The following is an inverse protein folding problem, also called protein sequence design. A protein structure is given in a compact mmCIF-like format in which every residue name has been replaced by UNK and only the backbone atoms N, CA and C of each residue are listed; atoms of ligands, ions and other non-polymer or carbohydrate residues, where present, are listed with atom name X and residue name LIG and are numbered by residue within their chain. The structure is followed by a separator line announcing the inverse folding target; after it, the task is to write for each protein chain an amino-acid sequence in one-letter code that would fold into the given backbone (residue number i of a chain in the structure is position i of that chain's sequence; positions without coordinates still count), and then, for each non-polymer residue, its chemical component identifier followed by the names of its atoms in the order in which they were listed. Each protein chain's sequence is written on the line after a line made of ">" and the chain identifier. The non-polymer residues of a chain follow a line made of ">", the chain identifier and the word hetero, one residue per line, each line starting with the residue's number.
data_IF_927056759605
#
_entry.id   IF_927056759605
#
_cell.length_a   1.000
_cell.length_b   1.000
_cell.length_c   1.000
_cell.angle_alpha   90.00
_cell.angle_beta   90.00
_cell.angle_gamma   90.00
#
_symmetry.space_group_name_H-M   'P 1'
#
loop_
_entity.id
_entity.type
_entity.pdbx_description
1 polymer ?
#
# COMPACT_ATOMS: atom_id res chain seq x y z
N UNK A 1 12.33 2.79 2.94
CA UNK A 1 11.04 2.01 2.57
C UNK A 1 11.71 1.20 2.01
N UNK A 2 10.67 -0.14 2.13
CA UNK A 2 10.94 -1.14 1.27
C UNK A 2 10.38 -1.07 0.35
N UNK A 3 11.18 -1.54 -0.94
CA UNK A 3 10.60 -1.70 -1.99
C UNK A 3 9.90 -3.20 -2.35
N UNK A 4 8.70 -2.99 -2.57
CA UNK A 4 7.50 -4.17 -2.97
C UNK A 4 8.22 -5.31 -3.88
N UNK A 5 9.00 -4.85 -5.12
CA UNK A 5 9.66 -5.78 -6.30
C UNK A 5 10.98 -6.47 -5.11
N UNK A 6 12.03 -5.90 -4.86
CA UNK A 6 13.20 -6.05 -4.21
C UNK A 6 12.93 -7.53 -3.47
N UNK A 7 11.43 -7.04 -2.20
CA UNK A 7 11.43 -7.87 -1.14
C UNK A 7 10.61 -8.95 -1.54
N UNK A 8 9.26 -8.91 -2.86
CA UNK A 8 8.97 -9.99 -3.44
C UNK A 8 9.46 -10.73 -4.46
N UNK A 9 11.18 -10.52 -4.46
CA UNK A 9 12.01 -11.44 -5.54
C UNK A 9 12.95 -11.92 -4.53
N UNK A 10 13.18 -11.69 -3.07
CA UNK A 10 13.72 -12.04 -2.28
C UNK A 10 12.80 -13.79 -1.75
N UNK A 11 11.62 -13.08 -1.26
CA UNK A 11 10.64 -14.49 -0.64
C UNK A 11 10.37 -15.16 -1.84
N UNK A 12 10.69 -14.93 -3.22
CA UNK A 12 10.93 -15.79 -3.88
C UNK A 12 11.82 -16.96 -4.41
N UNK A 13 12.59 -16.29 -3.62
CA UNK A 13 14.20 -17.28 -4.00
C UNK A 13 14.28 -18.14 -3.03
N UNK A 14 13.36 -17.32 -2.06
CA UNK A 14 13.38 -18.14 -0.57
C UNK A 14 12.49 -19.13 -0.49
N UNK A 15 11.51 -18.77 -1.54
CA UNK A 15 10.31 -20.39 -1.78
C UNK A 15 11.15 -21.34 -2.65
N UNK A 16 11.46 -20.76 -3.71
CA UNK A 16 12.14 -22.04 -4.10
C UNK A 16 12.90 -22.79 -3.55
N UNK A 17 14.36 -22.38 -2.58
CA UNK A 17 15.04 -23.01 -1.87
C UNK A 17 14.13 -24.09 -0.75
N UNK A 18 12.76 -23.62 -0.47
CA UNK A 18 11.97 -24.47 0.48
C UNK A 18 11.49 -25.80 -0.63
N UNK A 19 10.73 -25.34 -1.66
CA UNK A 19 10.07 -26.45 -2.39
C UNK A 19 11.81 -27.27 -3.05
N UNK A 20 12.59 -26.79 -3.20
CA UNK A 20 13.63 -27.58 -3.46
C UNK A 20 13.82 -28.67 -2.77
N UNK A 21 13.81 -28.14 -1.01
CA UNK A 21 13.62 -29.19 -0.05
C UNK A 21 12.50 -29.89 0.20
N UNK A 22 11.42 -29.78 0.20
CA UNK A 22 10.54 -30.45 0.08
C UNK A 22 9.60 -29.86 -1.34
N UNK A 23 9.81 -31.28 -1.60
CA UNK A 23 8.93 -30.85 -3.15
C UNK A 23 7.92 -31.64 -3.65
N UNK A 24 7.49 -32.67 -2.53
CA UNK A 24 6.09 -32.90 -2.58
C UNK A 24 5.10 -31.54 -1.86
N UNK A 25 5.61 -30.75 -1.58
CA UNK A 25 4.78 -29.52 -0.66
C UNK A 25 3.74 -28.62 -1.89
N UNK A 26 2.46 -28.77 -2.04
CA UNK A 26 2.06 -28.17 -3.02
C UNK A 26 1.45 -26.99 -2.32
N UNK A 27 1.85 -26.79 -1.05
CA UNK A 27 1.08 -25.25 -0.40
C UNK A 27 2.38 -24.67 -0.53
N UNK A 28 3.64 -25.17 -0.73
CA UNK A 28 4.31 -24.28 -0.92
C UNK A 28 4.58 -23.87 -2.71
N UNK A 29 4.21 -24.87 -3.63
CA UNK A 29 4.05 -24.52 -5.04
C UNK A 29 2.97 -23.38 -5.35
N UNK A 30 1.94 -23.84 -4.39
CA UNK A 30 0.89 -22.97 -4.68
C UNK A 30 1.39 -21.38 -4.36
N UNK A 31 1.40 -21.20 -2.90
CA UNK A 31 2.15 -19.91 -2.52
C UNK A 31 3.20 -19.53 -3.25
N UNK A 32 4.19 -20.35 -4.37
CA UNK A 32 5.10 -19.52 -5.32
C UNK A 32 3.95 -19.15 -5.91
N UNK A 33 3.54 -19.62 -6.93
CA UNK A 33 2.33 -19.46 -7.71
C UNK A 33 1.78 -18.08 -7.78
N UNK A 34 0.92 -17.97 -6.54
CA UNK A 34 0.08 -16.95 -6.48
C UNK A 34 1.33 -15.43 -6.16
N UNK A 35 2.35 -15.35 -5.54
CA UNK A 35 3.11 -14.54 -5.65
C UNK A 35 3.86 -14.03 -6.64
N UNK A 36 4.24 -15.12 -7.10
CA UNK A 36 4.85 -14.92 -8.82
C UNK A 36 3.68 -14.22 -9.46
N UNK A 37 2.09 -14.34 -9.67
CA UNK A 37 1.69 -13.70 -9.88
C UNK A 37 1.23 -11.98 -10.51
N UNK A 38 1.57 -12.02 -9.05
CA UNK A 38 1.67 -10.19 -8.46
C UNK A 38 2.71 -9.37 -9.21
N UNK A 39 2.21 -8.65 -9.76
CA UNK A 39 3.19 -7.68 -10.52
C UNK A 39 3.01 -6.01 -9.40
N UNK A 40 2.01 -6.03 -9.10
CA UNK A 40 2.21 -4.64 -8.19
C UNK A 40 1.25 -4.87 -6.89
N UNK A 41 1.47 -4.10 -5.97
CA UNK A 41 1.11 -3.97 -4.65
C UNK A 41 -0.61 -4.12 -4.28
N UNK A 42 -1.44 -3.59 -5.61
CA UNK A 42 -2.56 -3.27 -5.76
C UNK A 42 -3.50 -4.76 -5.97
N UNK A 43 -2.75 -6.24 -6.19
CA UNK A 43 -2.86 -7.19 -6.44
C UNK A 43 -2.89 -7.77 -5.57
N UNK A 44 -2.11 -7.43 -4.29
CA UNK A 44 -2.36 -7.99 -2.33
C UNK A 44 -3.99 -8.04 -1.84
N UNK A 45 -4.76 -8.98 -1.89
CA UNK A 45 -6.04 -9.43 -1.55
C UNK A 45 -6.24 -9.96 -0.58
N UNK A 46 -4.84 -10.73 0.34
CA UNK A 46 -5.17 -11.29 1.36
C UNK A 46 -5.13 -13.11 1.21
N UNK A 47 -5.10 -13.11 -0.20
CA UNK A 47 -4.58 -14.95 -0.60
C UNK A 47 -3.68 -15.50 -0.10
N UNK A 48 -2.77 -14.95 0.31
CA UNK A 48 -1.15 -15.64 0.68
C UNK A 48 -1.45 -15.49 2.03
N UNK A 49 -1.72 -14.42 2.64
CA UNK A 49 -2.05 -15.24 4.36
C UNK A 49 -3.14 -15.94 4.35
N UNK A 50 -4.36 -16.28 3.60
CA UNK A 50 -5.40 -16.94 3.51
C UNK A 50 -4.92 -18.73 3.42
N UNK A 51 -4.22 -18.74 2.44
CA UNK A 51 -3.35 -20.21 2.39
C UNK A 51 -2.43 -20.76 3.71
N UNK A 52 -1.84 -19.62 3.84
CA UNK A 52 -0.97 -20.00 5.08
C UNK A 52 -2.21 -20.72 6.45
N UNK A 53 -2.91 -19.82 6.69
CA UNK A 53 -3.70 -19.85 7.63
C UNK A 53 -4.63 -20.77 7.69
N UNK A 54 -5.04 -21.35 6.31
CA UNK A 54 -6.06 -22.50 5.99
C UNK A 54 -4.89 -24.03 5.72
N UNK A 55 -4.00 -23.87 5.65
CA UNK A 55 -3.17 -25.11 5.71
C UNK A 55 -2.60 -25.26 7.23
N UNK A 56 -2.85 -24.88 8.76
CA UNK A 56 -2.31 -24.73 9.67
C UNK A 56 -0.67 -24.91 9.79
N UNK A 57 0.08 -24.46 8.67
CA UNK A 57 1.21 -24.53 8.42
C UNK A 57 2.10 -23.42 8.50
N UNK A 58 2.04 -23.22 9.92
CA UNK A 58 2.59 -21.92 9.97
C UNK A 58 3.81 -22.30 10.87
N UNK A 59 4.41 -23.73 10.55
CA UNK A 59 6.02 -23.88 11.23
C UNK A 59 6.31 -23.72 10.16
N UNK A 60 6.55 -22.94 8.66
CA UNK A 60 7.87 -23.03 8.00
C UNK A 60 7.68 -20.93 8.13
N UNK A 61 9.32 -21.08 8.62
CA UNK A 61 9.48 -19.63 8.77
C UNK A 61 9.34 -18.48 7.68
N UNK A 62 8.84 -19.63 6.23
CA UNK A 62 8.53 -18.48 5.28
C UNK A 62 7.05 -18.22 5.16
N UNK A 63 6.09 -18.81 5.94
CA UNK A 63 4.60 -18.61 5.87
C UNK A 63 4.65 -17.56 6.98
N UNK A 64 5.37 -17.36 7.98
CA UNK A 64 5.60 -16.21 9.01
C UNK A 64 5.78 -14.65 8.13
N UNK A 65 7.05 -14.91 6.94
CA UNK A 65 7.29 -13.88 6.02
C UNK A 65 6.70 -13.31 5.34
N UNK A 66 5.85 -14.61 4.71
CA UNK A 66 4.09 -13.92 3.47
C UNK A 66 3.89 -13.20 4.05
N UNK A 67 2.62 -13.38 5.92
CA UNK A 67 2.12 -12.75 5.98
C UNK A 67 2.54 -11.62 5.99
N UNK A 68 3.74 -11.15 6.90
CA UNK A 68 4.46 -9.91 7.20
C UNK A 68 4.38 -9.03 5.68
N UNK A 69 5.05 -9.97 4.99
CA UNK A 69 4.95 -8.91 3.39
C UNK A 69 3.49 -8.25 2.96
N UNK A 70 2.52 -9.55 2.67
CA UNK A 70 1.47 -9.20 2.48
C UNK A 70 0.71 -8.13 3.39
N UNK A 71 0.82 -8.15 4.67
CA UNK A 71 0.46 -7.20 5.89
C UNK A 71 1.07 -5.20 5.82
N UNK A 72 2.43 -5.47 5.40
CA UNK A 72 3.65 -4.32 5.03
C UNK A 72 2.81 -3.63 4.12
N UNK A 73 2.82 -4.61 2.67
CA UNK A 73 2.35 -3.83 1.70
C UNK A 73 0.94 -3.33 1.16
N UNK A 74 -0.28 -4.47 2.14
CA UNK A 74 -1.34 -3.53 1.82
C UNK A 74 -2.06 -2.37 2.99
N UNK A 75 -0.92 -2.57 3.59
CA UNK A 75 -1.29 -0.74 4.33
C UNK A 75 -0.53 -0.13 3.19
N UNK A 76 -1.26 0.78 2.67
CA UNK A 76 -0.59 1.54 1.40
C UNK A 76 0.08 2.95 2.60
N UNK A 77 -0.37 3.21 3.53
CA UNK A 77 0.40 4.63 4.18
C UNK A 77 2.29 3.68 4.01
N UNK A 78 2.18 2.56 4.05
CA UNK A 78 4.05 1.99 4.33
C UNK A 78 4.61 2.50 3.28
N UNK A 79 3.68 3.25 1.60
CA UNK A 79 4.29 3.59 0.70
C UNK A 79 4.53 4.89 0.91
N UNK A 80 4.37 5.44 1.71
CA UNK A 80 4.05 7.11 1.86
C UNK A 80 5.69 7.54 2.29
N UNK A 81 6.64 8.20 1.98
CA UNK A 81 7.90 8.55 2.40
C UNK A 81 7.41 9.75 2.96
N UNK A 82 6.85 10.67 2.88
CA UNK A 82 6.80 11.44 3.70
C UNK A 82 6.03 11.52 5.41
N UNK A 83 6.76 11.97 6.05
CA UNK A 83 6.03 11.25 7.58
C UNK A 83 4.84 12.40 8.00
N UNK A 84 4.57 13.13 7.13
CA UNK A 84 3.44 14.03 8.10
C UNK A 84 1.98 13.44 6.57
N UNK A 85 2.35 12.98 5.57
CA UNK A 85 1.45 12.58 4.84
C UNK A 85 0.89 11.02 5.16
N UNK A 86 2.25 10.11 6.01
CA UNK A 86 2.51 8.97 6.27
C UNK A 86 1.72 8.65 7.82
N UNK A 87 1.51 9.81 8.47
CA UNK A 87 0.30 9.97 9.83
C UNK A 87 -0.68 9.83 9.68
N UNK A 88 -0.71 10.56 8.66
CA UNK A 88 -2.19 11.31 8.31
C UNK A 88 -3.29 10.14 7.47
N UNK A 89 -2.11 9.51 6.38
CA UNK A 89 -2.88 8.00 5.92
C UNK A 89 -3.13 7.06 6.88
N UNK A 90 -2.50 7.12 7.95
CA UNK A 90 -2.34 6.01 8.64
C UNK A 90 -3.64 6.11 9.84
N UNK A 91 -4.08 7.60 9.96
CA UNK A 91 -5.08 7.86 10.77
C UNK A 91 -6.30 7.55 9.95
N UNK A 92 -6.24 7.89 8.90
CA UNK A 92 -7.41 7.69 7.65
C UNK A 92 -7.75 6.15 7.50
N UNK A 93 -6.64 5.26 7.72
CA UNK A 93 -6.75 3.54 7.45
C UNK A 93 -7.87 3.18 8.53
N UNK A 94 -6.84 3.84 9.86
CA UNK A 94 -7.07 3.41 11.15
C UNK A 94 -9.07 3.60 11.17
N UNK A 95 -9.33 4.54 10.51
CA UNK A 95 -10.73 4.81 10.52
C UNK A 95 -11.67 4.29 9.67
N UNK A 96 -11.50 3.06 8.74
CA UNK A 96 -11.83 2.38 8.13
C UNK A 96 -12.27 3.19 6.75
N UNK A 97 -11.62 4.01 6.49
CA UNK A 97 -11.77 4.63 5.37
C UNK A 97 -11.67 4.40 4.13
N UNK A 98 -12.59 3.98 3.35
CA UNK A 98 -12.11 3.22 2.05
C UNK A 98 -11.29 3.92 1.40
N UNK A 99 -10.49 3.43 0.83
CA UNK A 99 -9.15 3.89 -0.44
C UNK A 99 -9.77 3.64 -1.90
N UNK A 100 -9.95 4.86 -2.29
CA UNK A 100 -10.32 4.65 -3.92
C UNK A 100 -9.59 4.24 -5.00
N UNK A 101 -8.19 4.52 -4.51
CA UNK A 101 -7.21 4.44 -5.94
C UNK A 101 -5.83 4.72 -5.14
N UNK A 102 -4.44 3.63 -5.03
CA UNK A 102 -3.37 3.74 -5.28
C UNK A 102 -2.39 3.91 -6.21
N UNK A 103 -1.67 5.13 -6.45
CA UNK A 103 -0.61 4.53 -7.60
C UNK A 103 -0.16 6.32 -8.04
N UNK A 104 0.29 6.22 -8.83
CA UNK A 104 0.56 7.51 -10.04
C UNK A 104 -0.54 8.12 -10.59
N UNK A 105 -1.19 9.30 -10.06
CA UNK A 105 -2.37 9.63 -10.46
C UNK A 105 -2.33 10.30 -11.65
N UNK A 106 -0.97 11.01 -11.98
CA UNK A 106 -0.96 11.60 -13.59
C UNK A 106 0.57 11.16 -14.07
N UNK A 107 0.12 11.19 -15.69
CA UNK A 107 1.40 10.50 -16.75
C UNK A 107 2.82 11.51 -15.99
N UNK A 108 2.54 12.84 -15.49
CA UNK A 108 3.72 13.62 -14.84
C UNK A 108 4.35 13.64 -13.68
N UNK A 109 3.78 12.58 -13.31
CA UNK A 109 3.98 12.89 -11.81
C UNK A 109 4.64 11.19 -11.70
N UNK A 110 5.73 11.42 -10.65
CA UNK A 110 6.61 10.55 -10.53
C UNK A 110 6.48 9.63 -8.93
N UNK A 111 5.52 10.72 -8.14
CA UNK A 111 5.16 9.84 -6.64
C UNK A 111 3.45 9.39 -6.95
N UNK A 112 3.71 8.33 -5.84
CA UNK A 112 2.42 7.48 -5.63
C UNK A 112 1.22 8.80 -4.53
N UNK A 113 0.39 8.54 -5.02
CA UNK A 113 -0.71 9.12 -4.43
C UNK A 113 -1.90 8.34 -3.80
N UNK A 114 -2.33 8.43 -2.57
CA UNK A 114 -3.56 7.61 -2.32
C UNK A 114 -4.97 8.46 -1.95
N UNK A 115 -6.08 7.95 -2.60
CA UNK A 115 -7.28 8.61 -2.49
C UNK A 115 -8.43 7.85 -1.94
N UNK A 116 -8.78 8.59 -0.76
CA UNK A 116 -10.00 8.32 0.05
C UNK A 116 -11.18 8.86 -0.23
N UNK A 117 -12.21 7.69 0.17
CA UNK A 117 -13.70 7.41 -0.03
C UNK A 117 -14.02 8.72 0.77
N UNK A 118 -13.61 9.97 1.01
CA UNK A 118 -13.62 11.22 2.48
C UNK A 118 -13.87 12.31 1.59
N UNK A 119 -14.67 13.45 2.16
CA UNK A 119 -14.82 15.04 2.38
C UNK A 119 -13.21 15.12 3.08
N UNK A 120 -13.06 16.13 2.66
CA UNK A 120 -11.28 16.49 3.18
C UNK A 120 -12.74 18.36 3.99
N UNK A 121 -12.10 18.12 4.98
CA UNK A 121 -11.98 19.65 5.72
C UNK A 121 -10.27 19.74 6.01
N UNK A 122 -9.81 20.68 4.98
CA UNK A 122 -8.31 20.75 4.88
C UNK A 122 -7.97 21.53 6.05
N UNK A 123 -8.72 22.83 6.38
CA UNK A 123 -8.29 23.75 7.63
C UNK A 123 -8.49 22.91 9.11
N UNK A 124 -9.20 21.95 9.28
CA UNK A 124 -9.38 21.34 10.31
C UNK A 124 -8.46 19.77 10.49
N UNK A 125 -8.49 19.47 9.26
CA UNK A 125 -7.10 18.30 9.29
C UNK A 125 -5.80 19.28 8.81
N UNK A 126 -5.64 20.00 8.51
CA UNK A 126 -4.39 21.04 8.73
C UNK A 126 -3.87 20.78 10.34
N UNK A 127 -4.88 21.68 10.85
CA UNK A 127 -4.53 21.97 12.37
C UNK A 127 -4.44 20.43 13.49
N UNK A 128 -5.57 19.65 13.14
CA UNK A 128 -5.60 18.49 14.09
C UNK A 128 -4.18 17.24 13.42
N UNK A 129 -3.64 17.65 12.51
CA UNK A 129 -2.19 16.44 12.05
C UNK A 129 -1.08 18.10 12.14
N UNK A 130 -0.75 18.62 12.35
CA UNK A 130 0.20 19.68 12.66
C UNK A 130 0.58 19.89 11.22
N UNK A 131 0.36 19.74 10.18
CA UNK A 131 0.95 19.79 8.95
C UNK A 131 1.72 21.34 8.89
N UNK A 132 3.06 20.63 8.81
CA UNK A 132 3.96 21.61 7.97
C UNK A 132 4.39 22.49 7.00
N UNK A 133 5.04 23.53 6.69
CA UNK A 133 4.91 24.31 5.41
C UNK A 133 5.65 23.35 4.09
N UNK A 134 6.15 22.14 3.99
CA UNK A 134 6.21 21.34 2.90
C UNK A 134 4.81 20.92 2.69
N UNK A 135 3.71 20.69 3.45
CA UNK A 135 2.52 19.99 3.16
C UNK A 135 1.66 21.67 2.09
N UNK A 136 1.51 21.48 1.34
CA UNK A 136 0.64 22.18 0.33
C UNK A 136 -0.62 21.72 0.13
N UNK A 137 -1.91 22.56 0.16
CA UNK A 137 -3.23 22.25 -0.27
C UNK A 137 -3.06 21.91 -1.79
N UNK A 138 -3.78 21.13 -2.14
CA UNK A 138 -4.11 20.96 -3.40
C UNK A 138 -5.68 20.50 -3.50
N UNK A 139 -6.10 21.43 -4.97
CA UNK A 139 -7.48 21.10 -5.65
C UNK A 139 -7.69 21.14 -6.60
N UNK A 140 -8.38 20.38 -7.47
CA UNK A 140 -8.98 20.00 -8.94
C UNK A 140 -10.45 20.37 -8.73
N UNK A 141 -11.05 21.35 -9.65
CA UNK A 141 -12.07 21.32 -9.72
C UNK A 141 -12.08 21.06 -11.05
N UNK A 142 -11.51 20.94 -12.41
CA UNK A 142 -12.33 20.64 -13.66
C UNK A 142 -12.57 19.41 -13.62
N UNK A 143 -14.57 18.84 -14.05
CA UNK A 143 -14.60 18.13 -14.09
C UNK A 143 -14.20 16.98 -15.52
N UNK A 144 -13.49 17.65 -16.47
CA UNK A 144 -13.08 16.64 -17.40
C UNK A 144 -11.87 15.63 -16.61
N UNK A 145 -10.99 16.31 -15.92
CA UNK A 145 -9.93 15.47 -15.11
C UNK A 145 -10.32 15.02 -13.80
N UNK A 146 -11.09 15.07 -13.11
CA UNK A 146 -11.72 15.11 -11.75
C UNK A 146 -11.78 15.87 -10.96
N UNK A 147 -12.40 15.60 -9.54
CA UNK A 147 -12.78 16.55 -8.88
C UNK A 147 -11.64 15.88 -7.49
N UNK A 148 -10.99 16.90 -6.86
CA UNK A 148 -10.24 16.24 -5.55
C UNK A 148 -9.43 17.65 -4.87
N UNK A 149 -9.52 16.79 -3.79
CA UNK A 149 -9.22 17.88 -2.79
C UNK A 149 -8.05 17.48 -1.66
N UNK A 150 -6.58 17.80 -1.45
CA UNK A 150 -6.04 16.97 -0.20
C UNK A 150 -5.02 17.98 -0.25
N UNK A 151 -3.95 17.23 0.18
CA UNK A 151 -2.68 17.42 0.51
C UNK A 151 -1.14 16.85 -0.01
N UNK A 152 -0.27 17.60 -0.26
CA UNK A 152 1.05 17.37 -1.55
C UNK A 152 1.96 17.85 -0.62
N UNK A 153 3.08 16.71 -0.21
CA UNK A 153 4.13 17.36 0.14
C UNK A 153 5.23 17.76 -0.91
N UNK A 154 5.65 18.69 -1.19
CA UNK A 154 6.50 19.68 -1.76
C UNK A 154 8.12 18.90 -2.31
N UNK A 155 8.30 18.05 -0.90
CA UNK A 155 9.51 17.49 -0.70
C UNK A 155 9.73 16.30 -1.56
N UNK A 156 8.53 15.41 -1.28
CA UNK A 156 8.31 13.89 -1.95
C UNK A 156 7.40 13.91 -3.21
N UNK A 157 7.05 14.97 -3.40
CA UNK A 157 5.76 14.92 -4.66
C UNK A 157 4.47 13.63 -4.40
N UNK A 158 4.54 13.16 -2.85
CA UNK A 158 3.79 12.37 -2.37
C UNK A 158 1.95 13.24 -2.01
N UNK A 159 0.75 12.52 -2.21
CA UNK A 159 -0.46 13.34 -2.19
C UNK A 159 -1.27 12.67 -1.26
N UNK A 160 -2.56 12.71 -0.57
CA UNK A 160 -3.30 12.27 0.06
C UNK A 160 -4.59 12.98 -0.05
N UNK A 161 -5.40 12.75 -1.27
CA UNK A 161 -6.53 13.22 -1.90
C UNK A 161 -8.01 12.63 -1.01
N UNK A 162 -8.63 13.48 -1.05
CA UNK A 162 -10.61 13.02 -0.81
C UNK A 162 -11.01 13.82 -1.85
N UNK A 163 -12.83 13.50 -1.54
CA UNK A 163 -13.68 13.91 -2.06
C UNK A 163 -13.74 15.28 -2.31
N UNK A 164 -13.73 15.86 -3.44
CA UNK A 164 -15.02 17.46 -3.18
C UNK A 164 -16.54 17.44 -3.03
N UNK A 165 -16.57 18.34 -2.09
CA UNK A 165 -18.40 18.38 -1.15
C UNK A 165 -19.18 18.68 -2.68
#
# INVERSE_FOLDING_TARGET
>A
MRNFKTEKDKLLSELESEIKSHPDNEILKTLYRNLNSHQSVNELNGVLSRIIVDSLDYEFQIGQKLIEFENFFSDFSNSIRSDELRKLAKKLIKQNIRITFYGKAWSENHSDWIYFDKVFDLKKMRENFSLGDSIIEHQNFDNKSGLEIGFIDKNTNEGIMGKVK
#
